data_IF_798608635948
#
_entry.id   IF_798608635948
#
_cell.length_a   1.000
_cell.length_b   1.000
_cell.length_c   1.000
_cell.angle_alpha   90.00
_cell.angle_beta   90.00
_cell.angle_gamma   90.00
#
_symmetry.space_group_name_H-M   'P 1'
#
loop_
_entity.id
_entity.type
_entity.pdbx_description
1 polymer ?
#
# COMPACT_ATOMS: atom_id res chain seq x y z
N UNK A 1 49.06 19.20 20.18
CA UNK A 1 48.10 20.09 20.50
C UNK A 1 46.81 20.01 19.76
N UNK A 2 45.48 19.31 20.15
CA UNK A 2 44.57 19.10 19.78
C UNK A 2 43.73 20.01 18.81
N UNK A 3 43.68 20.45 17.75
CA UNK A 3 42.48 21.45 16.95
C UNK A 3 41.56 20.94 16.85
N UNK A 4 40.26 21.30 17.64
CA UNK A 4 39.15 21.07 18.25
C UNK A 4 38.18 21.30 17.23
N UNK A 5 37.81 19.92 16.02
CA UNK A 5 36.97 19.79 16.01
C UNK A 5 35.47 20.91 15.86
N UNK A 6 34.99 21.54 15.71
CA UNK A 6 33.49 22.15 16.04
C UNK A 6 32.41 21.26 16.20
N UNK A 7 32.02 20.48 16.81
CA UNK A 7 30.99 20.02 16.72
C UNK A 7 30.09 21.03 17.40
N UNK A 8 29.63 21.89 16.69
CA UNK A 8 28.10 22.67 16.63
C UNK A 8 26.92 21.98 16.80
N UNK A 9 26.64 21.53 17.80
CA UNK A 9 24.92 21.32 18.46
C UNK A 9 23.93 22.15 17.52
N UNK A 10 22.91 21.77 17.29
CA UNK A 10 21.86 22.45 16.73
C UNK A 10 21.50 23.66 17.65
N UNK A 11 21.33 24.52 17.58
CA UNK A 11 20.56 25.43 18.51
C UNK A 11 20.08 26.46 17.26
N UNK A 12 18.78 26.77 17.32
CA UNK A 12 17.98 27.11 17.03
C UNK A 12 18.00 28.25 16.37
N UNK A 13 19.06 29.02 15.65
CA UNK A 13 19.25 30.30 14.75
C UNK A 13 19.02 29.96 13.59
N UNK A 14 18.74 31.28 12.98
CA UNK A 14 18.94 31.08 11.43
C UNK A 14 20.03 31.43 10.65
N UNK A 15 20.78 30.21 10.61
CA UNK A 15 22.45 30.63 9.91
C UNK A 15 22.33 30.75 9.08
N UNK A 16 22.50 31.60 8.63
CA UNK A 16 22.95 32.77 6.95
C UNK A 16 23.91 31.54 6.64
N UNK A 17 23.69 30.50 5.87
CA UNK A 17 24.71 29.78 4.70
C UNK A 17 25.81 30.06 4.20
N UNK A 18 24.81 31.40 3.53
CA UNK A 18 26.03 32.27 2.45
C UNK A 18 27.47 32.99 3.70
N UNK A 19 26.99 33.42 4.87
CA UNK A 19 27.93 34.07 5.63
C UNK A 19 29.25 32.75 6.12
N UNK A 20 28.58 32.09 6.17
CA UNK A 20 29.37 31.05 6.59
C UNK A 20 30.52 30.43 5.16
N UNK A 21 30.20 30.37 4.04
CA UNK A 21 30.61 29.79 2.87
C UNK A 21 31.93 30.99 2.54
N UNK A 22 31.43 32.67 2.45
CA UNK A 22 32.35 33.65 2.29
C UNK A 22 33.05 33.84 3.55
N UNK A 23 32.60 33.62 4.37
CA UNK A 23 34.37 33.31 5.84
C UNK A 23 35.15 32.39 4.98
N UNK A 24 34.98 31.01 4.51
CA UNK A 24 35.63 30.37 4.83
C UNK A 24 36.00 30.29 2.95
N UNK A 25 35.38 30.86 2.46
CA UNK A 25 36.36 31.68 1.23
C UNK A 25 37.42 32.94 1.20
N UNK A 26 36.76 34.03 2.79
CA UNK A 26 38.37 34.71 2.71
C UNK A 26 39.61 34.01 3.20
N UNK A 27 39.40 33.11 3.37
CA UNK A 27 40.87 32.55 4.46
C UNK A 27 41.69 31.75 2.77
N UNK A 28 40.79 31.63 1.81
CA UNK A 28 41.77 31.07 0.55
C UNK A 28 42.23 32.34 -0.39
N UNK A 29 40.95 32.97 -0.61
CA UNK A 29 41.17 33.67 -1.73
C UNK A 29 41.09 35.56 -1.11
N UNK A 30 41.91 36.06 -1.30
CA UNK A 30 42.15 37.43 -0.48
C UNK A 30 41.18 38.47 -0.92
N UNK A 31 41.08 38.45 -2.43
CA UNK A 31 39.80 39.44 -3.03
C UNK A 31 38.74 39.27 -2.31
N UNK A 32 37.76 38.11 -1.73
CA UNK A 32 36.21 37.30 -1.17
C UNK A 32 35.82 38.58 -0.53
N UNK A 33 37.04 39.62 0.05
CA UNK A 33 36.30 40.84 0.75
C UNK A 33 35.47 41.52 0.70
N UNK A 34 35.24 41.52 -0.69
CA UNK A 34 34.36 42.45 -1.30
C UNK A 34 33.16 41.87 -2.37
N UNK A 35 33.07 40.56 -1.71
CA UNK A 35 31.96 39.82 -2.31
C UNK A 35 30.47 40.06 -0.81
N UNK A 36 29.26 40.37 -1.22
CA UNK A 36 28.26 40.09 -0.36
C UNK A 36 27.87 38.84 0.29
N UNK A 37 27.29 38.64 1.64
CA UNK A 37 27.28 37.31 2.04
C UNK A 37 25.82 36.68 1.11
N UNK A 38 24.80 37.74 1.23
CA UNK A 38 23.42 37.34 0.62
C UNK A 38 23.42 36.80 -0.43
N UNK A 39 24.45 37.18 -1.07
CA UNK A 39 24.68 37.03 -2.87
C UNK A 39 24.83 35.28 -3.10
N UNK A 40 25.01 34.47 -2.14
CA UNK A 40 25.36 33.25 -1.73
C UNK A 40 23.82 32.17 -1.38
N UNK A 41 23.53 32.64 -0.47
CA UNK A 41 22.28 32.16 0.12
C UNK A 41 21.64 31.54 -0.68
N UNK A 42 20.98 31.59 -2.24
CA UNK A 42 20.49 30.85 -3.07
C UNK A 42 21.50 29.78 -3.50
N UNK A 43 22.27 29.71 -3.47
CA UNK A 43 23.65 28.88 -4.24
C UNK A 43 22.89 26.98 -3.34
N UNK A 44 23.05 27.58 -2.31
CA UNK A 44 22.57 26.85 -1.03
C UNK A 44 20.71 25.86 -1.11
N UNK A 45 20.09 27.06 -2.07
CA UNK A 45 18.54 26.01 -2.25
C UNK A 45 18.65 25.32 -3.58
N UNK A 46 20.05 25.45 -4.50
CA UNK A 46 20.30 24.09 -5.50
C UNK A 46 20.85 22.99 -4.98
N UNK A 47 19.50 21.75 -5.16
CA UNK A 47 20.42 20.60 -4.51
C UNK A 47 21.92 20.31 -5.28
N UNK A 48 22.04 20.41 -6.72
CA UNK A 48 23.15 20.18 -7.09
C UNK A 48 24.76 20.91 -6.89
N UNK A 49 24.38 21.97 -6.24
CA UNK A 49 25.29 22.94 -5.41
C UNK A 49 25.75 22.75 -3.69
N UNK A 50 23.91 22.15 -3.36
CA UNK A 50 24.48 22.17 -1.80
C UNK A 50 25.12 21.26 -1.40
N UNK A 51 25.21 20.12 -2.25
CA UNK A 51 26.99 19.11 -1.57
C UNK A 51 28.14 19.54 -1.61
N UNK A 52 28.72 20.36 -3.13
CA UNK A 52 29.56 20.63 -3.05
C UNK A 52 30.18 21.76 -1.80
N UNK A 53 28.92 23.14 -1.71
CA UNK A 53 29.18 24.41 -0.80
C UNK A 53 29.28 24.01 0.81
N UNK A 54 28.05 22.64 0.91
CA UNK A 54 28.08 22.42 2.50
C UNK A 54 29.47 21.24 2.83
N UNK A 55 30.59 20.62 1.69
CA UNK A 55 31.63 20.04 1.95
C UNK A 55 32.61 20.96 1.58
N UNK A 56 32.39 22.46 1.07
CA UNK A 56 33.44 23.49 1.20
C UNK A 56 33.60 24.05 2.72
N UNK A 57 32.69 24.12 2.98
CA UNK A 57 32.47 25.29 4.45
C UNK A 57 32.95 24.02 5.53
N UNK A 58 32.86 22.69 5.14
CA UNK A 58 33.13 21.73 6.50
C UNK A 58 34.67 21.45 6.42
N UNK A 59 35.30 21.47 4.95
CA UNK A 59 36.36 20.60 4.62
C UNK A 59 37.28 21.88 4.43
N UNK A 60 37.43 22.76 3.96
CA UNK A 60 38.09 23.98 3.57
C UNK A 60 38.29 24.81 4.46
N UNK A 61 39.64 24.62 4.90
CA UNK A 61 40.24 25.99 6.37
C UNK A 61 41.55 26.22 5.88
N UNK A 62 42.14 27.11 6.94
CA UNK A 62 43.68 27.50 6.53
C UNK A 62 44.65 26.69 6.47
N UNK A 63 44.94 25.32 7.07
CA UNK A 63 45.58 24.34 6.37
C UNK A 63 45.73 24.08 5.05
N UNK A 64 44.48 24.44 4.16
CA UNK A 64 44.59 24.45 2.77
C UNK A 64 44.76 25.34 2.08
N UNK A 65 45.52 26.63 2.33
CA UNK A 65 46.19 27.38 2.00
C UNK A 65 47.44 27.90 2.25
N UNK A 66 48.32 27.90 1.21
CA UNK A 66 49.85 27.80 0.89
C UNK A 66 50.15 28.93 2.26
N UNK A 67 51.07 28.56 3.33
CA UNK A 67 51.57 29.13 4.59
C UNK A 67 53.12 29.94 3.11
N UNK A 68 52.70 31.15 3.18
CA UNK A 68 54.20 32.21 2.92
C UNK A 68 55.75 31.27 3.22
N UNK A 69 56.07 30.89 4.41
CA UNK A 69 56.66 29.97 4.70
C UNK A 69 57.00 28.81 3.77
N UNK A 70 55.84 28.08 3.57
CA UNK A 70 55.99 27.33 2.83
C UNK A 70 56.14 27.09 1.39
N UNK A 71 55.93 28.48 0.74
CA UNK A 71 56.09 28.82 -0.42
C UNK A 71 57.43 28.95 -0.52
N UNK A 72 58.06 29.81 0.30
CA UNK A 72 59.60 29.97 -0.09
C UNK A 72 60.39 29.12 0.24
N UNK A 73 59.51 27.72 1.12
CA UNK A 73 60.32 26.31 1.26
C UNK A 73 60.37 26.03 -0.95
N UNK A 74 59.00 25.66 -1.35
CA UNK A 74 58.73 25.23 -2.47
C UNK A 74 59.86 25.92 -2.96
N UNK A 75 59.82 27.11 -3.02
CA UNK A 75 60.63 28.20 -4.27
C UNK A 75 62.30 27.59 -3.99
N UNK A 76 63.11 27.82 -2.65
CA UNK A 76 63.88 27.44 -2.42
C UNK A 76 64.30 25.39 -3.27
N UNK A 77 63.28 25.04 -3.09
CA UNK A 77 63.49 23.37 -3.56
C UNK A 77 64.09 23.51 -5.05
N UNK A 78 62.82 23.88 -5.64
CA UNK A 78 62.60 24.73 -7.21
C UNK A 78 64.01 24.89 -7.53
N UNK A 79 64.51 25.88 -6.93
CA UNK A 79 65.89 26.61 -7.21
C UNK A 79 67.13 25.33 -6.66
N UNK A 80 66.56 24.50 -5.78
CA UNK A 80 67.83 23.52 -5.91
C UNK A 80 67.72 22.01 -6.98
N UNK A 81 67.35 22.25 -7.55
CA UNK A 81 67.28 21.16 -8.96
C UNK A 81 66.90 20.28 -8.79
N UNK A 82 66.27 19.93 -7.60
CA UNK A 82 66.22 18.07 -7.25
C UNK A 82 65.08 17.78 -8.09
N UNK A 83 64.91 16.29 -8.20
CA UNK A 83 63.34 16.30 -9.32
C UNK A 83 62.41 16.67 -8.02
N UNK A 84 61.33 17.24 -8.24
CA UNK A 84 60.14 17.05 -7.31
C UNK A 84 58.98 16.55 -8.17
N UNK A 85 58.75 15.46 -7.24
CA UNK A 85 57.90 14.31 -7.79
C UNK A 85 56.10 15.33 -8.61
N UNK A 86 56.56 15.09 -9.48
CA UNK A 86 55.19 16.24 -10.45
C UNK A 86 54.40 14.81 -11.37
N UNK A 87 53.11 15.25 -11.34
CA UNK A 87 52.47 14.25 -12.07
C UNK A 87 52.94 12.78 -11.89
N UNK A 88 53.38 12.62 -13.26
CA UNK A 88 53.44 11.12 -13.91
C UNK A 88 54.44 10.22 -12.75
N UNK A 89 55.58 10.76 -12.12
CA UNK A 89 56.23 10.28 -11.34
C UNK A 89 55.90 10.28 -9.99
N UNK A 90 54.82 11.32 -9.89
CA UNK A 90 53.92 10.92 -8.51
C UNK A 90 52.99 9.81 -8.61
N UNK A 91 52.34 9.73 -9.84
CA UNK A 91 51.47 9.17 -9.69
C UNK A 91 51.86 7.53 -10.30
N UNK A 92 52.95 7.24 -10.59
CA UNK A 92 53.64 5.67 -10.53
C UNK A 92 54.21 6.37 -9.15
N UNK A 93 54.54 6.48 -8.52
CA UNK A 93 54.96 6.20 -7.20
C UNK A 93 53.72 6.11 -6.44
N UNK A 94 52.46 6.26 -6.35
CA UNK A 94 51.39 6.58 -5.53
C UNK A 94 50.72 5.27 -5.98
N UNK A 95 50.82 4.58 -7.46
CA UNK A 95 50.56 3.45 -8.18
C UNK A 95 51.69 2.16 -7.07
N UNK A 96 52.50 2.71 -7.02
CA UNK A 96 53.70 1.70 -6.30
C UNK A 96 53.34 2.05 -4.74
N UNK A 97 53.20 2.54 -4.49
CA UNK A 97 52.91 2.86 -3.11
C UNK A 97 51.39 2.03 -2.69
N UNK A 98 50.60 2.06 -3.44
CA UNK A 98 49.21 1.33 -3.61
C UNK A 98 49.02 0.18 -3.54
N UNK A 99 49.88 -0.45 -4.49
CA UNK A 99 50.59 -1.85 -4.53
C UNK A 99 51.35 -2.22 -3.68
N UNK A 100 52.16 -1.39 -2.54
CA UNK A 100 52.67 -1.89 -1.41
C UNK A 100 51.77 -1.47 -0.03
N UNK A 101 50.75 -0.92 -0.38
CA UNK A 101 49.46 -1.06 0.29
C UNK A 101 48.59 -2.08 0.06
N UNK A 102 48.72 -2.19 -0.66
CA UNK A 102 48.04 -4.16 -0.94
C UNK A 102 48.99 -5.12 0.35
N UNK A 103 49.77 -4.75 1.17
CA UNK A 103 49.87 -4.53 2.39
C UNK A 103 48.53 -4.83 3.00
N UNK A 104 47.71 -5.81 2.92
CA UNK A 104 46.57 -6.32 3.81
C UNK A 104 46.56 -6.20 5.31
N UNK A 105 47.75 -6.14 5.64
CA UNK A 105 47.71 -6.11 7.25
C UNK A 105 47.35 -5.15 7.72
N UNK A 106 47.51 -3.78 7.43
CA UNK A 106 47.35 -2.81 8.50
C UNK A 106 45.98 -2.13 8.36
N UNK A 107 45.10 -2.07 7.10
CA UNK A 107 44.08 -1.96 7.10
C UNK A 107 43.10 -2.77 7.57
N UNK A 108 43.26 -4.34 7.83
CA UNK A 108 42.49 -4.93 8.26
C UNK A 108 43.16 -5.08 9.86
N UNK A 109 44.29 -4.51 10.52
CA UNK A 109 44.34 -4.17 11.98
C UNK A 109 43.72 -3.25 12.70
N UNK A 110 43.65 -1.88 11.14
CA UNK A 110 42.27 -0.82 11.44
C UNK A 110 41.18 -1.72 11.48
N UNK A 111 40.59 -2.42 11.78
CA UNK A 111 39.73 -2.92 11.47
C UNK A 111 39.78 -4.23 12.71
N UNK A 112 39.67 -3.33 13.96
CA UNK A 112 39.40 -4.12 15.02
C UNK A 112 38.12 -4.61 15.29
N UNK A 113 37.88 -6.34 15.67
CA UNK A 113 36.94 -6.87 15.44
C UNK A 113 36.11 -6.06 16.78
N UNK A 114 36.49 -5.27 17.67
CA UNK A 114 35.65 -4.77 18.84
C UNK A 114 35.10 -3.84 17.71
N UNK A 115 35.51 -2.95 17.37
CA UNK A 115 35.51 -1.67 16.52
C UNK A 115 33.73 -2.12 15.62
N UNK A 116 34.52 -2.89 14.42
CA UNK A 116 33.43 -3.47 13.93
C UNK A 116 32.27 -4.15 14.38
N UNK A 117 32.26 -4.96 15.36
CA UNK A 117 31.29 -5.40 16.30
C UNK A 117 30.40 -4.15 16.99
N UNK A 118 30.81 -3.15 17.31
CA UNK A 118 30.44 -1.99 17.83
C UNK A 118 29.40 -1.41 16.60
N UNK A 119 30.30 -1.35 15.63
CA UNK A 119 29.14 -0.73 14.46
C UNK A 119 28.69 -1.50 13.85
N UNK A 120 28.72 -3.03 13.45
CA UNK A 120 27.43 -3.94 13.29
C UNK A 120 26.49 -3.89 14.49
N UNK A 121 26.74 -3.59 15.73
CA UNK A 121 25.91 -3.37 16.73
C UNK A 121 24.93 -2.24 16.92
N UNK A 122 25.20 -1.69 16.48
CA UNK A 122 24.49 0.39 16.23
C UNK A 122 23.79 0.03 14.92
N UNK A 123 24.72 -0.16 13.81
CA UNK A 123 23.80 -0.72 12.35
C UNK A 123 22.18 -1.53 12.72
N UNK A 124 22.36 -2.75 13.26
CA UNK A 124 21.62 -3.44 13.69
C UNK A 124 20.87 -2.48 15.10
N UNK A 125 20.81 -1.57 15.66
CA UNK A 125 20.00 -1.28 16.81
C UNK A 125 19.45 0.26 15.50
N UNK A 126 19.93 0.52 14.44
CA UNK A 126 19.69 1.85 13.44
C UNK A 126 18.60 1.04 13.01
N UNK A 127 18.91 0.24 12.30
CA UNK A 127 17.81 -0.64 11.58
C UNK A 127 16.55 -1.14 12.29
N UNK A 128 16.46 -1.76 13.75
CA UNK A 128 15.50 -1.70 14.65
C UNK A 128 14.78 -0.40 14.89
N UNK A 129 15.45 0.34 15.12
CA UNK A 129 14.84 1.64 15.04
C UNK A 129 13.83 2.58 13.77
N UNK A 130 14.20 2.23 12.80
CA UNK A 130 13.88 2.62 11.63
C UNK A 130 12.48 2.01 11.37
N UNK A 131 12.97 0.12 11.63
CA UNK A 131 11.65 -0.46 11.40
C UNK A 131 10.66 0.11 12.25
N UNK A 132 10.62 0.22 13.89
CA UNK A 132 9.82 0.82 14.28
C UNK A 132 9.39 2.24 14.13
N UNK A 133 10.31 3.35 13.48
CA UNK A 133 9.26 4.82 13.34
C UNK A 133 8.86 3.98 12.01
N UNK A 134 8.92 3.32 10.85
CA UNK A 134 8.24 2.95 9.91
C UNK A 134 6.54 2.41 10.10
N UNK A 135 6.70 1.39 11.31
CA UNK A 135 5.50 1.10 11.91
C UNK A 135 4.61 2.30 12.49
N UNK A 136 5.69 3.34 13.32
CA UNK A 136 4.37 4.11 14.00
C UNK A 136 4.08 5.13 12.81
N UNK A 137 4.54 5.44 11.56
CA UNK A 137 4.33 6.87 10.83
C UNK A 137 3.23 5.91 10.34
N UNK A 138 2.94 4.59 9.83
CA UNK A 138 2.30 3.85 9.18
C UNK A 138 1.01 4.02 9.93
N UNK A 139 0.73 3.70 10.94
CA UNK A 139 -0.34 4.06 12.14
C UNK A 139 -0.43 5.20 12.23
N UNK A 140 0.06 6.15 12.20
CA UNK A 140 -0.09 7.94 12.23
C UNK A 140 -0.75 7.86 11.02
N UNK A 141 -0.50 7.84 9.50
CA UNK A 141 -0.97 7.56 8.36
C UNK A 141 -2.60 7.53 8.42
N UNK A 142 -2.54 6.32 8.80
CA UNK A 142 -3.63 5.16 9.13
C UNK A 142 -4.91 6.40 9.54
N UNK A 143 -4.70 6.54 10.64
CA UNK A 143 -5.26 7.31 12.30
C UNK A 143 -5.95 8.87 11.18
N UNK A 144 -4.48 9.55 10.45
CA UNK A 144 -4.82 10.94 10.06
C UNK A 144 -5.73 10.45 9.03
N UNK A 145 -5.84 9.56 7.59
CA UNK A 145 -7.07 9.66 6.84
C UNK A 145 -7.95 8.89 7.30
N UNK A 146 -8.69 8.30 8.18
CA UNK A 146 -9.60 7.91 9.42
C UNK A 146 -10.28 9.13 9.80
N UNK A 147 -9.44 10.08 10.46
CA UNK A 147 -9.86 11.19 10.85
C UNK A 147 -10.38 11.96 9.59
N UNK A 148 -10.08 12.08 8.95
CA UNK A 148 -10.33 12.77 7.83
C UNK A 148 -11.60 12.47 6.89
N UNK A 149 -11.07 11.34 6.77
CA UNK A 149 -12.79 10.65 6.54
C UNK A 149 -14.13 10.57 6.96
N UNK A 150 -14.12 10.65 8.59
CA UNK A 150 -15.12 11.13 9.53
C UNK A 150 -15.22 12.57 9.67
N UNK A 151 -14.37 13.48 9.43
CA UNK A 151 -15.00 14.88 8.80
C UNK A 151 -15.18 15.05 7.51
N UNK A 152 -14.98 14.38 6.68
CA UNK A 152 -16.13 14.62 5.47
C UNK A 152 -17.13 13.96 5.92
N UNK A 153 -17.54 12.69 6.43
CA UNK A 153 -18.61 12.08 6.93
C UNK A 153 -19.46 13.69 7.92
N UNK A 154 -18.74 14.36 8.46
CA UNK A 154 -19.78 14.86 9.70
C UNK A 154 -19.75 16.19 8.50
N UNK A 155 -19.68 16.50 8.05
CA UNK A 155 -19.30 18.02 6.91
C UNK A 155 -20.96 17.51 6.00
N UNK A 156 -20.39 15.89 5.86
CA UNK A 156 -21.86 15.70 4.80
C UNK A 156 -23.22 15.60 5.69
N UNK A 157 -23.08 15.06 6.77
CA UNK A 157 -24.07 14.73 7.70
C UNK A 157 -24.63 15.88 7.73
N UNK A 158 -23.70 17.09 8.35
CA UNK A 158 -24.22 18.61 8.49
C UNK A 158 -25.18 19.56 7.19
N UNK A 159 -24.25 19.04 5.79
CA UNK A 159 -25.34 19.47 4.60
C UNK A 159 -26.90 18.98 4.66
N UNK A 160 -26.72 17.71 4.54
CA UNK A 160 -27.80 16.51 4.54
C UNK A 160 -29.06 17.16 5.78
N UNK A 161 -28.94 17.22 6.92
CA UNK A 161 -29.53 17.78 7.83
C UNK A 161 -29.90 19.43 7.73
N UNK A 162 -29.18 20.02 7.31
CA UNK A 162 -29.43 21.43 6.63
C UNK A 162 -30.49 21.81 5.89
N UNK A 163 -29.95 20.92 4.34
CA UNK A 163 -31.06 20.68 3.18
C UNK A 163 -32.21 20.51 3.96
N UNK A 164 -32.56 19.31 5.02
CA UNK A 164 -33.49 18.87 5.25
C UNK A 164 -34.68 19.60 5.99
N UNK A 165 -33.92 20.84 7.04
CA UNK A 165 -34.04 21.90 7.80
C UNK A 165 -34.50 23.01 6.92
N UNK A 166 -34.08 23.19 6.11
CA UNK A 166 -34.58 24.55 4.99
C UNK A 166 -35.73 23.63 4.13
N UNK A 167 -35.91 22.37 3.85
CA UNK A 167 -37.15 22.34 3.40
C UNK A 167 -38.44 21.54 4.44
N UNK A 168 -38.11 21.69 5.63
CA UNK A 168 -39.35 21.15 6.53
C UNK A 168 -39.60 23.23 6.58
N UNK A 169 -38.77 24.39 6.91
CA UNK A 169 -38.96 25.29 7.04
C UNK A 169 -39.98 25.76 6.15
N UNK A 170 -40.02 25.37 4.56
CA UNK A 170 -40.42 25.76 3.07
C UNK A 170 -41.78 25.22 3.37
N UNK A 171 -41.68 24.00 3.87
CA UNK A 171 -43.08 22.97 3.68
C UNK A 171 -43.70 23.82 5.03
N UNK A 172 -43.07 24.23 6.39
CA UNK A 172 -43.97 25.54 7.60
C UNK A 172 -44.70 26.87 6.86
N UNK A 173 -43.69 27.24 5.79
CA UNK A 173 -44.16 28.35 5.13
C UNK A 173 -45.46 28.02 4.53
N UNK A 174 -45.29 27.01 3.65
CA UNK A 174 -46.52 26.83 2.62
C UNK A 174 -48.03 26.32 3.94
N UNK A 175 -48.26 25.49 4.78
CA UNK A 175 -48.58 25.10 5.63
C UNK A 175 -49.27 26.14 6.19
N UNK A 176 -48.30 27.50 6.79
CA UNK A 176 -48.54 28.27 7.72
C UNK A 176 -49.60 29.30 6.67
N UNK A 177 -49.05 29.54 5.63
CA UNK A 177 -50.14 30.39 4.31
C UNK A 177 -51.29 29.55 4.16
N UNK A 178 -51.53 28.16 4.02
CA UNK A 178 -52.77 27.54 3.94
C UNK A 178 -53.80 27.39 5.31
N UNK A 179 -52.67 27.61 6.47
CA UNK A 179 -53.83 27.62 7.64
C UNK A 179 -54.77 29.07 8.05
N UNK A 180 -53.74 30.03 7.10
CA UNK A 180 -54.23 31.55 7.07
C UNK A 180 -55.10 31.88 5.97
N UNK A 181 -55.24 31.04 4.84
CA UNK A 181 -55.99 31.16 4.07
C UNK A 181 -57.39 30.05 4.74
N UNK A 182 -57.12 29.55 5.40
CA UNK A 182 -58.49 28.35 6.43
C UNK A 182 -59.13 29.19 6.93
N UNK A 183 -58.61 30.16 8.06
CA UNK A 183 -58.85 31.06 8.93
C UNK A 183 -59.36 31.98 8.35
N UNK A 184 -59.08 32.40 7.07
CA UNK A 184 -59.60 33.51 6.47
C UNK A 184 -60.97 33.08 6.17
N UNK A 185 -61.36 32.01 5.34
CA UNK A 185 -61.90 31.31 5.09
C UNK A 185 -63.46 30.49 6.09
N UNK A 186 -62.79 30.39 7.31
CA UNK A 186 -63.50 30.19 8.08
C UNK A 186 -64.36 31.31 8.98
N UNK A 187 -63.52 31.99 8.92
CA UNK A 187 -64.12 33.93 9.28
C UNK A 187 -65.66 34.12 8.19
N UNK A 188 -65.09 33.96 6.90
CA UNK A 188 -66.21 34.23 5.98
C UNK A 188 -67.75 33.08 6.33
N UNK A 189 -67.26 32.12 7.08
CA UNK A 189 -68.34 31.10 7.67
C UNK A 189 -68.95 31.37 8.74
N UNK A 190 -68.38 32.20 9.73
CA UNK A 190 -68.92 32.25 10.92
C UNK A 190 -69.73 33.86 10.58
N UNK A 191 -69.53 34.19 9.58
CA UNK A 191 -70.44 35.53 9.30
C UNK A 191 -71.83 34.61 8.92
N UNK A 192 -72.44 35.57 10.09
CA UNK A 192 -74.32 35.23 10.19
C UNK A 192 -75.53 35.06 8.93
N UNK A 193 -74.96 35.17 8.01
CA UNK A 193 -75.77 35.44 6.13
C UNK A 193 -75.39 34.06 5.93
N UNK A 194 -74.64 33.35 6.39
CA UNK A 194 -74.57 31.88 5.82
C UNK A 194 -74.42 30.49 6.47
N UNK A 195 -74.98 30.60 7.78
CA UNK A 195 -76.08 29.28 8.37
C UNK A 195 -77.04 28.99 7.79
N UNK A 196 -76.51 28.42 6.96
CA UNK A 196 -77.10 27.05 5.96
C UNK A 196 -78.46 26.29 7.41
N UNK A 197 -79.04 26.59 7.40
CA UNK A 197 -80.65 25.52 7.98
C UNK A 197 -80.89 24.84 6.97
N UNK A 198 -79.81 23.17 7.87
CA UNK A 198 -79.92 21.89 7.57
C UNK A 198 -81.42 21.66 6.73
N UNK A 199 -81.58 21.90 5.42
CA UNK A 199 -82.23 20.90 4.47
C UNK A 199 -82.04 20.15 4.11
N UNK A 200 -82.57 18.74 4.43
CA UNK A 200 -82.55 17.59 4.11
C UNK A 200 -82.58 17.39 2.19
N UNK A 201 -81.67 17.84 1.42
CA UNK A 201 -81.57 18.06 0.38
C UNK A 201 -81.52 16.19 -0.26
N UNK A 202 -82.23 15.54 -0.52
CA UNK A 202 -82.43 14.52 -1.22
C UNK A 202 -81.79 13.72 -2.58
N UNK A 203 -82.09 15.06 -3.53
CA UNK A 203 -81.94 15.78 -4.64
C UNK A 203 -80.51 16.34 -4.72
N UNK A 204 -79.51 16.02 -5.73
CA UNK A 204 -78.18 16.86 -6.12
C UNK A 204 -79.37 17.84 -6.74
N UNK A 205 -78.58 18.73 -6.60
CA UNK A 205 -78.99 20.40 -6.83
C UNK A 205 -78.35 20.79 -8.15
N UNK A 206 -79.14 20.95 -9.62
CA UNK A 206 -78.46 20.75 -10.92
C UNK A 206 -77.39 22.23 -10.93
N UNK A 207 -77.59 22.88 -9.47
CA UNK A 207 -76.21 24.17 -9.87
C UNK A 207 -75.06 23.61 -9.38
N UNK A 208 -74.82 22.07 -8.76
CA UNK A 208 -73.44 22.08 -7.57
C UNK A 208 -72.98 21.23 -8.66
N UNK A 209 -72.00 21.79 -9.65
CA UNK A 209 -71.32 21.15 -10.72
C UNK A 209 -70.24 20.59 -10.28
N UNK A 210 -69.67 20.03 -8.74
CA UNK A 210 -68.88 19.14 -8.02
C UNK A 210 -69.82 18.11 -8.15
N UNK A 211 -70.71 18.04 -7.62
CA UNK A 211 -71.30 16.55 -7.22
C UNK A 211 -72.12 16.28 -8.92
N UNK A 212 -71.97 16.60 -9.19
CA UNK A 212 -72.54 16.03 -10.59
C UNK A 212 -71.48 15.70 -11.54
N UNK A 213 -70.02 16.48 -11.21
CA UNK A 213 -69.17 15.91 -11.61
C UNK A 213 -68.21 14.71 -11.23
N UNK A 214 -68.46 14.43 -9.84
CA UNK A 214 -68.13 13.52 -9.60
C UNK A 214 -69.14 11.99 -9.52
N UNK A 215 -70.37 12.49 -9.82
CA UNK A 215 -71.25 11.50 -10.48
C UNK A 215 -71.11 11.19 -11.85
N UNK A 216 -70.59 11.93 -12.84
CA UNK A 216 -70.31 11.69 -14.34
C UNK A 216 -68.93 10.76 -14.09
N UNK A 217 -68.02 11.01 -13.29
CA UNK A 217 -67.28 10.59 -13.15
C UNK A 217 -66.94 8.53 -12.47
N UNK A 218 -68.25 8.37 -12.10
CA UNK A 218 -68.89 6.87 -11.08
C UNK A 218 -69.30 6.49 -11.97
N UNK A 219 -70.05 7.19 -13.12
CA UNK A 219 -71.23 7.05 -14.25
C UNK A 219 -70.73 6.22 -15.78
N UNK A 220 -69.37 6.69 -15.74
CA UNK A 220 -68.69 6.15 -16.65
C UNK A 220 -68.87 5.01 -17.72
N UNK A 221 -69.58 3.75 -17.19
CA UNK A 221 -69.53 2.54 -17.65
C UNK A 221 -71.12 1.91 -17.85
N UNK A 222 -71.90 3.07 -17.01
CA UNK A 222 -73.67 2.65 -17.05
C UNK A 222 -74.46 3.30 -18.74
N UNK A 223 -75.21 2.51 -19.22
CA UNK A 223 -75.36 3.56 -20.25
C UNK A 223 -76.87 3.69 -20.19
N UNK A 224 -77.41 3.56 -18.89
CA UNK A 224 -78.85 4.03 -18.55
C UNK A 224 -78.62 5.51 -18.13
N UNK A 225 -79.10 6.48 -18.51
CA UNK A 225 -79.39 7.97 -17.90
C UNK A 225 -80.69 8.27 -16.95
N UNK A 226 -80.11 8.14 -15.82
CA UNK A 226 -81.26 8.29 -14.84
C UNK A 226 -81.35 9.83 -14.83
N UNK A 227 -82.78 10.20 -14.85
CA UNK A 227 -83.32 11.78 -15.32
C UNK A 227 -83.13 12.29 -13.34
N UNK A 228 -82.69 11.60 -12.48
CA UNK A 228 -83.11 12.11 -11.18
C UNK A 228 -81.73 11.95 -10.57
N UNK A 229 -80.65 12.61 -10.01
CA UNK A 229 -79.52 12.43 -9.53
C UNK A 229 -79.93 12.63 -7.47
N UNK A 230 -79.86 11.55 -6.95
CA UNK A 230 -79.70 11.20 -5.73
C UNK A 230 -78.60 11.58 -4.61
N UNK A 231 -78.44 12.19 -3.58
CA UNK A 231 -76.97 11.58 -2.85
C UNK A 231 -76.78 10.61 -2.55
N UNK A 232 -78.32 9.78 -2.21
CA UNK A 232 -77.96 8.12 -1.69
C UNK A 232 -77.67 7.14 -2.75
N UNK A 233 -77.48 7.85 -4.10
CA UNK A 233 -77.15 6.54 -5.18
C UNK A 233 -75.88 7.10 -5.43
N UNK A 234 -75.64 8.43 -5.50
CA UNK A 234 -73.84 8.48 -5.37
C UNK A 234 -73.06 8.06 -4.31
N UNK A 235 -73.70 8.02 -2.89
CA UNK A 235 -73.17 7.51 -1.74
C UNK A 235 -73.18 6.08 -2.10
N UNK A 236 -74.38 5.09 -2.64
CA UNK A 236 -73.82 4.29 -2.74
C UNK A 236 -72.83 2.96 -4.08
N UNK A 237 -72.37 4.22 -5.24
CA UNK A 237 -71.91 4.15 -6.11
C UNK A 237 -70.57 4.06 -5.82
N UNK A 238 -70.24 5.01 -4.84
CA UNK A 238 -68.77 5.70 -3.69
C UNK A 238 -68.32 4.27 -2.78
N UNK A 239 -69.15 3.49 -1.99
CA UNK A 239 -69.33 2.64 -1.45
C UNK A 239 -69.08 1.05 -2.02
N UNK A 240 -69.82 1.14 -3.45
CA UNK A 240 -69.01 -0.11 -4.35
C UNK A 240 -67.52 -0.23 -4.89
N UNK A 241 -67.00 1.31 -4.93
CA UNK A 241 -65.81 1.42 -5.68
C UNK A 241 -64.85 1.66 -3.82
N UNK A 242 -65.54 1.72 -3.20
CA UNK A 242 -64.20 1.72 -1.72
C UNK A 242 -64.24 0.40 -1.13
N UNK A 243 -65.71 -0.78 -1.94
CA UNK A 243 -65.28 -2.69 -1.51
C UNK A 243 -64.28 -3.06 -3.25
N UNK A 244 -64.55 -2.35 -4.08
CA UNK A 244 -63.33 -3.08 -4.92
C UNK A 244 -61.94 -2.55 -5.14
N UNK A 245 -61.50 -1.43 -4.72
CA UNK A 245 -60.48 -1.09 -3.96
C UNK A 245 -60.02 -1.87 -2.76
N UNK A 246 -61.20 -2.30 -1.61
CA UNK A 246 -60.87 -3.21 -0.86
C UNK A 246 -60.22 -4.55 -1.09
N UNK A 247 -60.76 -5.10 -1.93
CA UNK A 247 -60.93 -6.34 -3.13
C UNK A 247 -59.55 -6.44 -3.92
N UNK A 248 -59.12 -5.37 -4.43
CA UNK A 248 -57.66 -5.68 -4.81
C UNK A 248 -56.75 -5.10 -4.12
N UNK A 249 -57.04 -4.47 -3.14
CA UNK A 249 -55.66 -4.41 -2.19
C UNK A 249 -55.41 -5.86 -1.47
N UNK A 250 -56.88 -6.62 -0.79
CA UNK A 250 -56.40 -8.25 -0.34
C UNK A 250 -55.68 -9.26 -1.70
N UNK A 251 -55.97 -8.53 -3.02
CA UNK A 251 -55.14 -9.70 -3.54
C UNK A 251 -54.06 -9.44 -4.16
N UNK A 252 -53.74 -7.72 -3.90
CA UNK A 252 -52.34 -7.15 -4.06
C UNK A 252 -51.40 -7.63 -2.97
N UNK A 253 -52.13 -8.17 -1.62
CA UNK A 253 -51.45 -8.34 0.01
C UNK A 253 -51.28 -10.00 -0.06
N UNK A 254 -51.84 -10.85 -0.92
CA UNK A 254 -51.50 -11.85 -0.99
C UNK A 254 -50.36 -12.32 -1.84
N UNK A 255 -49.14 -12.76 -1.54
CA UNK A 255 -48.26 -12.74 -1.94
C UNK A 255 -48.31 -13.83 -3.00
N UNK A 256 -47.66 -13.60 -4.12
CA UNK A 256 -47.77 -14.38 -5.45
C UNK A 256 -47.00 -16.13 -4.84
N UNK A 257 -47.38 -17.01 -4.85
CA UNK A 257 -46.78 -18.26 -4.57
C UNK A 257 -45.32 -18.79 -5.10
N UNK A 258 -45.68 -17.82 -6.45
CA UNK A 258 -44.46 -18.40 -7.44
C UNK A 258 -43.02 -17.17 -6.67
N UNK A 259 -43.55 -15.95 -6.37
CA UNK A 259 -42.65 -15.16 -5.95
C UNK A 259 -41.80 -15.77 -4.50
N UNK A 260 -42.96 -16.04 -3.78
CA UNK A 260 -41.89 -16.72 -2.54
C UNK A 260 -41.26 -17.99 -2.61
N UNK A 261 -41.25 -18.96 -3.51
CA UNK A 261 -40.49 -19.92 -4.01
C UNK A 261 -39.35 -19.20 -4.66
N UNK A 262 -39.23 -18.43 -5.69
CA UNK A 262 -38.31 -17.49 -5.85
C UNK A 262 -37.15 -17.08 -5.21
N UNK A 263 -38.25 -16.58 -3.90
CA UNK A 263 -37.33 -15.61 -3.00
C UNK A 263 -36.87 -16.89 -2.05
N UNK A 264 -37.50 -17.96 -1.92
CA UNK A 264 -36.19 -19.22 -1.13
C UNK A 264 -35.55 -19.70 -2.04
N UNK A 265 -35.04 -19.48 -3.19
CA UNK A 265 -34.55 -20.39 -3.99
C UNK A 265 -33.21 -18.90 -4.43
N UNK A 266 -33.67 -18.16 -4.10
CA UNK A 266 -32.46 -16.74 -4.13
C UNK A 266 -31.54 -16.89 -3.03
N UNK A 267 -32.49 -16.98 -1.50
CA UNK A 267 -32.26 -16.79 -0.45
C UNK A 267 -31.18 -18.14 -0.40
N UNK A 268 -31.42 -19.67 -0.83
CA UNK A 268 -30.31 -20.99 -0.78
C UNK A 268 -29.34 -20.33 -1.46
N UNK A 269 -29.38 -19.94 -2.44
CA UNK A 269 -28.46 -19.35 -3.49
C UNK A 269 -27.28 -18.57 -3.00
N UNK A 270 -27.78 -17.77 -2.36
CA UNK A 270 -27.30 -16.65 -1.78
C UNK A 270 -26.38 -17.42 -0.20
N UNK A 271 -27.04 -18.52 1.04
CA UNK A 271 -26.16 -19.16 1.50
C UNK A 271 -25.52 -20.06 1.30
N UNK A 272 -25.73 -20.33 -0.76
CA UNK A 272 -24.13 -21.38 -0.82
C UNK A 272 -23.25 -20.49 -1.15
N UNK A 273 -23.14 -19.30 -1.51
CA UNK A 273 -22.67 -18.16 -2.26
C UNK A 273 -21.92 -17.67 -0.80
N UNK A 274 -22.53 -17.44 -0.29
CA UNK A 274 -22.08 -16.38 1.18
C UNK A 274 -22.32 -17.13 2.56
N UNK A 275 -21.51 -16.89 3.43
CA UNK A 275 -21.42 -17.73 4.87
C UNK A 275 -22.21 -16.50 5.56
N UNK A 276 -23.16 -17.04 6.60
CA UNK A 276 -23.79 -15.99 8.05
C UNK A 276 -23.05 -14.73 8.49
N UNK A 277 -22.08 -14.66 7.75
CA UNK A 277 -21.40 -13.16 8.02
C UNK A 277 -21.20 -12.31 6.42
N UNK A 278 -21.89 -13.38 5.26
CA UNK A 278 -22.31 -12.25 4.07
C UNK A 278 -20.69 -11.92 4.04
N UNK A 279 -19.87 -13.02 3.41
CA UNK A 279 -18.07 -12.95 3.25
C UNK A 279 -18.13 -14.31 1.85
N UNK A 280 -18.35 -13.31 0.97
CA UNK A 280 -17.86 -14.56 -0.24
C UNK A 280 -16.90 -15.68 -0.08
N UNK A 281 -17.94 -17.57 -0.08
CA UNK A 281 -17.57 -18.84 0.33
C UNK A 281 -16.52 -19.08 -1.33
N UNK A 282 -15.78 -18.08 -1.68
CA UNK A 282 -14.52 -18.65 -2.17
C UNK A 282 -13.41 -18.49 -1.59
N UNK A 283 -13.35 -19.09 -0.80
CA UNK A 283 -12.30 -18.82 0.24
C UNK A 283 -12.37 -20.95 0.05
N UNK A 284 -11.03 -20.75 -0.19
CA UNK A 284 -10.45 -22.08 -0.75
C UNK A 284 -10.29 -23.70 0.58
N UNK A 285 -11.02 -23.64 1.06
CA UNK A 285 -10.60 -24.82 2.29
C UNK A 285 -10.78 -25.63 2.23
N UNK A 286 -11.49 -26.53 1.33
CA UNK A 286 -11.03 -27.35 0.37
C UNK A 286 -9.96 -27.69 -0.44
N UNK A 287 -9.69 -26.56 -0.96
CA UNK A 287 -8.14 -26.73 -1.70
C UNK A 287 -6.78 -26.97 -0.73
N UNK A 288 -6.94 -26.03 0.32
CA UNK A 288 -6.00 -25.90 0.90
C UNK A 288 -5.42 -27.27 1.77
N UNK A 289 -5.81 -28.06 2.37
CA UNK A 289 -5.88 -29.36 3.15
C UNK A 289 -5.24 -30.37 1.55
N UNK A 290 -5.23 -30.03 0.70
CA UNK A 290 -4.81 -30.76 -0.29
C UNK A 290 -3.59 -30.30 -1.15
N UNK A 291 -3.67 -28.95 -1.29
CA UNK A 291 -2.18 -28.44 -1.08
C UNK A 291 -1.37 -28.48 0.07
N UNK A 292 -1.54 -28.42 1.27
CA UNK A 292 -0.90 -28.94 2.45
C UNK A 292 -0.67 -30.45 2.12
N UNK A 293 -0.90 -30.95 2.01
CA UNK A 293 -0.98 -32.57 1.62
C UNK A 293 0.06 -33.29 0.48
N UNK A 294 -0.59 -31.73 -0.88
CA UNK A 294 0.79 -31.76 -2.05
C UNK A 294 2.22 -31.39 -1.57
N UNK A 295 2.25 -30.43 -0.63
CA UNK A 295 3.42 -29.66 -0.35
C UNK A 295 4.60 -30.42 0.73
N UNK A 296 4.03 -31.04 1.54
CA UNK A 296 4.33 -32.48 2.70
C UNK A 296 5.00 -33.05 1.55
N UNK A 297 4.03 -34.07 0.96
CA UNK A 297 4.56 -34.93 -0.11
C UNK A 297 5.50 -34.58 -0.93
N UNK A 298 5.87 -33.25 -2.07
CA UNK A 298 7.22 -32.80 -2.64
C UNK A 298 7.84 -32.85 -1.48
N UNK A 299 7.98 -32.13 -0.17
CA UNK A 299 8.97 -32.26 0.53
C UNK A 299 10.19 -33.80 1.44
N UNK A 300 8.76 -34.78 1.11
CA UNK A 300 9.38 -35.78 1.54
C UNK A 300 9.99 -36.60 -0.07
N UNK A 301 9.54 -36.44 -1.11
CA UNK A 301 10.33 -37.01 -2.24
C UNK A 301 11.75 -36.32 -2.36
N UNK A 302 11.96 -34.89 -2.28
CA UNK A 302 13.02 -34.23 -2.26
C UNK A 302 13.74 -34.84 -1.27
N UNK A 303 13.24 -35.17 0.46
CA UNK A 303 14.21 -36.17 1.19
C UNK A 303 14.92 -36.82 0.54
N UNK A 304 14.14 -38.04 0.05
CA UNK A 304 14.90 -38.90 -0.76
C UNK A 304 15.72 -39.06 -2.05
N UNK A 305 15.12 -38.15 -2.82
CA UNK A 305 16.28 -37.67 -3.88
C UNK A 305 17.42 -37.39 -3.06
N UNK A 306 17.78 -36.70 -1.90
CA UNK A 306 19.18 -36.30 -1.49
C UNK A 306 19.69 -37.21 -0.57
N UNK A 307 19.21 -38.02 0.05
CA UNK A 307 19.59 -39.23 0.53
C UNK A 307 19.98 -40.35 -0.51
N UNK A 308 19.76 -40.63 -1.43
CA UNK A 308 19.86 -41.11 -2.77
C UNK A 308 20.83 -40.62 -3.70
N UNK A 309 21.40 -39.38 -3.77
CA UNK A 309 21.94 -38.58 -3.73
C UNK A 309 23.57 -38.66 -2.77
N UNK A 310 23.66 -38.40 -1.84
CA UNK A 310 24.53 -38.95 -1.10
C UNK A 310 24.80 -40.36 -0.62
N UNK A 311 23.77 -41.34 -0.94
CA UNK A 311 24.57 -42.58 -0.96
C UNK A 311 25.34 -42.78 -2.59
N UNK A 312 24.58 -42.24 -3.23
CA UNK A 312 25.44 -42.61 -4.49
C UNK A 312 26.60 -42.18 -4.79
N UNK A 313 27.16 -41.00 -3.97
CA UNK A 313 28.19 -39.65 -3.81
C UNK A 313 29.29 -40.99 -3.12
N UNK A 314 28.51 -41.70 -2.18
CA UNK A 314 29.31 -42.23 -1.03
C UNK A 314 30.17 -43.76 -1.73
N UNK A 315 29.36 -44.68 -2.84
CA UNK A 315 29.18 -45.38 -3.18
C UNK A 315 30.40 -44.97 -4.62
N UNK A 316 30.13 -43.92 -4.83
CA UNK A 316 31.44 -43.51 -6.07
C UNK A 316 32.66 -43.41 -5.45
N UNK A 317 32.74 -42.57 -3.86
CA UNK A 317 33.88 -42.63 -3.69
C UNK A 317 34.27 -43.99 -3.27
N UNK A 318 33.65 -44.90 -2.43
CA UNK A 318 34.29 -46.13 -1.99
C UNK A 318 34.57 -46.88 -3.59
N UNK A 319 34.13 -47.36 -4.69
CA UNK A 319 34.64 -47.46 -5.82
C UNK A 319 35.67 -46.44 -6.39
N UNK A 320 36.05 -45.67 -5.85
CA UNK A 320 37.66 -44.80 -6.42
C UNK A 320 38.23 -45.75 -5.74
N UNK A 321 38.29 -46.35 -4.59
CA UNK A 321 39.55 -47.15 -3.98
C UNK A 321 40.01 -48.30 -5.01
N UNK A 322 41.38 -48.09 -4.86
CA UNK A 322 42.34 -49.49 -5.50
C UNK A 322 41.42 -50.64 -6.33
N UNK A 323 41.41 -51.18 -4.83
CA UNK A 323 41.04 -52.89 -4.86
C UNK A 323 39.64 -52.76 -5.33
N UNK A 324 38.38 -51.97 -5.50
CA UNK A 324 37.44 -52.13 -5.84
C UNK A 324 36.93 -51.45 -7.08
N UNK A 325 38.19 -51.00 -8.05
CA UNK A 325 37.80 -50.21 -9.10
C UNK A 325 38.64 -52.20 -9.37
N UNK A 326 39.40 -52.53 -9.52
CA UNK A 326 40.13 -53.28 -9.95
C UNK A 326 39.20 -54.88 -9.71
N UNK A 327 38.45 -55.06 -8.96
CA UNK A 327 37.09 -56.12 -8.92
C UNK A 327 35.80 -55.87 -9.80
N UNK A 328 35.51 -54.43 -9.60
CA UNK A 328 35.14 -53.87 -11.07
C UNK A 328 35.07 -54.21 -11.97
N UNK A 329 36.41 -53.94 -12.17
CA UNK A 329 36.96 -54.11 -13.94
C UNK A 329 37.21 -55.69 -14.18
N UNK A 330 37.32 -56.28 -13.32
CA UNK A 330 37.68 -57.48 -13.64
C UNK A 330 36.00 -58.50 -13.58
N UNK A 331 34.86 -57.72 -12.97
CA UNK A 331 33.73 -58.65 -13.01
C UNK A 331 32.96 -57.55 -14.39
N UNK A 332 33.57 -56.38 -14.95
CA UNK A 332 33.06 -56.43 -16.20
C UNK A 332 33.69 -56.84 -17.48
N UNK A 333 35.26 -56.93 -17.18
CA UNK A 333 35.62 -58.06 -18.57
C UNK A 333 35.14 -59.63 -18.16
N UNK A 334 34.97 -59.61 -16.95
CA UNK A 334 34.19 -61.37 -17.23
C UNK A 334 33.20 -61.51 -18.23
N UNK A 335 31.56 -60.07 -17.66
CA UNK A 335 31.09 -60.26 -18.60
C UNK A 335 30.97 -59.67 -20.25
N UNK A 336 31.83 -58.70 -20.36
CA UNK A 336 32.30 -58.31 -21.67
C UNK A 336 33.13 -58.39 -23.02
N UNK A 337 33.96 -59.44 -21.90
CA UNK A 337 35.59 -60.28 -23.05
C UNK A 337 36.28 -60.97 -21.74
N UNK A 338 36.01 -62.24 -22.14
CA UNK A 338 36.17 -63.40 -21.36
C UNK A 338 38.32 -63.80 -21.57
N UNK A 339 38.25 -63.53 -23.16
CA UNK A 339 40.04 -63.58 -23.15
C UNK A 339 40.40 -62.56 -22.79
N UNK A 340 40.69 -61.35 -23.03
CA UNK A 340 40.90 -60.47 -22.12
C UNK A 340 41.74 -60.29 -20.60
N UNK A 341 40.44 -60.88 -19.74
CA UNK A 341 40.66 -61.32 -18.40
C UNK A 341 41.50 -62.43 -18.52
N UNK A 342 41.72 -64.18 -19.25
CA UNK A 342 42.37 -64.61 -19.44
C UNK A 342 43.81 -64.39 -19.76
N UNK A 343 43.71 -64.05 -20.51
CA UNK A 343 45.29 -62.76 -20.90
C UNK A 343 45.91 -61.92 -19.40
N UNK A 344 45.32 -61.15 -18.88
CA UNK A 344 45.61 -60.74 -17.53
C UNK A 344 46.04 -61.59 -16.49
N UNK A 345 44.85 -62.79 -16.62
CA UNK A 345 45.34 -63.54 -15.17
C UNK A 345 46.27 -64.42 -15.39
N UNK A 346 46.90 -64.86 -16.61
CA UNK A 346 48.42 -65.42 -17.52
C UNK A 346 49.49 -64.82 -17.19
N UNK A 347 49.14 -63.08 -17.31
CA UNK A 347 50.04 -62.39 -17.37
C UNK A 347 50.67 -62.23 -15.60
N UNK A 348 49.69 -62.16 -14.61
CA UNK A 348 49.81 -62.25 -13.47
C UNK A 348 50.88 -63.14 -12.94
N UNK A 349 50.21 -64.35 -12.84
CA UNK A 349 50.31 -65.62 -12.84
C UNK A 349 52.36 -66.07 -13.24
N UNK A 350 52.39 -65.59 -14.44
CA UNK A 350 53.42 -65.30 -14.82
C UNK A 350 54.71 -64.53 -13.86
N UNK A 351 53.92 -63.64 -13.67
CA UNK A 351 55.10 -62.65 -12.70
C UNK A 351 54.76 -62.95 -11.35
N UNK A 352 53.93 -63.84 -10.60
CA UNK A 352 53.81 -64.51 -9.30
C UNK A 352 54.95 -65.52 -9.50
N UNK A 353 55.08 -66.60 -10.19
CA UNK A 353 56.02 -67.43 -10.76
C UNK A 353 57.45 -67.01 -10.58
N UNK A 354 57.40 -65.48 -11.31
CA UNK A 354 59.11 -65.05 -11.10
C UNK A 354 59.55 -64.23 -10.20
N UNK A 355 58.29 -63.60 -9.19
CA UNK A 355 58.87 -63.40 -7.56
C UNK A 355 58.79 -64.52 -6.90
N UNK A 356 58.17 -65.72 -6.85
CA UNK A 356 58.62 -66.82 -6.28
C UNK A 356 59.92 -67.68 -6.48
N UNK A 357 60.61 -67.88 -7.20
CA UNK A 357 61.66 -67.94 -7.75
C UNK A 357 63.03 -66.70 -7.14
N UNK A 358 62.60 -65.79 -6.72
CA UNK A 358 64.03 -64.82 -6.09
C UNK A 358 63.86 -64.73 -4.80
#
# INVERSE_FOLDING_TARGET
MFTRRRSRTFLMETIDRGTEFVEVLKTIYPKATTLHEKDFDWLFDCPETEQFLEWFCNTVGEENALNPTELETYEKLVISGKPLLEDEALEEVLRTCSQSFRLNGIARLFRLPITNGELDMEDMRLEYLERVQEEAIDQILGQLSHFEMLKLLLMLKKNNLQWTGNKLEGLMTVLKDSESQLQEWQSCFEDSRFSIKQCPRILIDPSDLTTLRLWEMLDKNNKEKQLFRSYETLASRGSRLCQELRMLQIQLATPFPQFLKLESENKALYCLIYDDSNQLMLHAQGLSEPLEQLSVTQAKIYQILMDTLTDLKAKRKSLQIHFKKTERNLYRYFFSNPDHLKKMVRKVEKQALVSSCA
#
